data_IF_340809179617
#
_entry.id   IF_340809179617
#
_cell.length_a   1.000
_cell.length_b   1.000
_cell.length_c   1.000
_cell.angle_alpha   90.00
_cell.angle_beta   90.00
_cell.angle_gamma   90.00
#
_symmetry.space_group_name_H-M   'P 1'
#
loop_
_entity.id
_entity.type
_entity.pdbx_description
1 polymer ?
#
# COMPACT_ATOMS: atom_id res chain seq x y z
N UNK A 1 4.35 21.40 20.44
CA UNK A 1 2.89 20.75 19.83
C UNK A 1 1.83 21.31 18.79
N UNK A 2 2.42 22.56 17.54
CA UNK A 2 1.92 23.13 17.21
C UNK A 2 1.55 22.68 15.99
N UNK A 3 2.91 22.06 15.57
CA UNK A 3 3.52 21.65 14.12
C UNK A 3 2.72 20.79 13.43
N UNK A 4 2.40 19.27 14.17
CA UNK A 4 1.72 18.48 13.86
C UNK A 4 0.17 18.22 14.00
N UNK A 5 -0.23 19.46 14.55
CA UNK A 5 -1.70 19.53 13.52
C UNK A 5 -1.65 19.97 12.41
N UNK A 6 -1.17 21.12 12.37
CA UNK A 6 -1.22 21.67 11.11
C UNK A 6 -1.14 20.87 9.84
N UNK A 7 -0.21 19.88 9.70
CA UNK A 7 0.03 19.10 8.92
C UNK A 7 -0.74 17.60 8.45
N UNK A 8 -1.53 17.45 9.93
CA UNK A 8 -2.73 16.57 9.80
C UNK A 8 -3.66 17.11 8.83
N UNK A 9 -4.95 18.19 9.50
CA UNK A 9 -5.54 19.43 8.66
C UNK A 9 -4.82 19.53 6.96
N UNK A 10 -3.68 19.39 6.45
CA UNK A 10 -3.83 19.44 5.34
C UNK A 10 -3.39 18.19 4.64
N UNK A 11 -3.45 17.06 5.37
CA UNK A 11 -3.62 15.19 4.83
C UNK A 11 -5.16 15.44 4.84
N UNK A 12 -5.91 15.50 5.61
CA UNK A 12 -7.81 15.16 5.73
C UNK A 12 -8.22 16.13 4.08
N UNK A 13 -7.48 17.54 4.00
CA UNK A 13 -7.68 18.39 2.88
C UNK A 13 -7.40 17.52 1.74
N UNK A 14 -6.49 16.74 1.70
CA UNK A 14 -5.70 15.90 0.02
C UNK A 14 -6.42 14.62 -0.11
N UNK A 15 -7.09 14.11 1.65
CA UNK A 15 -8.25 12.82 1.65
C UNK A 15 -9.42 13.34 0.57
N UNK A 16 -9.76 14.51 1.41
CA UNK A 16 -11.15 14.77 0.58
C UNK A 16 -11.24 15.30 -0.58
N UNK A 17 -10.16 15.67 -1.52
CA UNK A 17 -10.40 16.25 -2.59
C UNK A 17 -9.68 14.93 -3.34
N UNK A 18 -9.08 13.87 -2.92
CA UNK A 18 -9.07 12.36 -3.87
C UNK A 18 -10.28 11.53 -3.66
N UNK A 19 -11.41 11.91 -2.52
CA UNK A 19 -12.86 11.12 -2.50
C UNK A 19 -13.86 11.64 -3.26
N UNK A 20 -13.16 13.32 -3.83
CA UNK A 20 -14.38 13.86 -4.35
C UNK A 20 -13.80 13.36 -5.93
N UNK A 21 -12.78 13.72 -6.29
CA UNK A 21 -11.77 13.09 -7.92
C UNK A 21 -12.54 12.03 -8.11
N UNK A 22 -12.21 10.89 -6.92
CA UNK A 22 -12.67 9.17 -7.20
C UNK A 22 -14.37 9.21 -7.41
N UNK A 23 -15.14 9.67 -6.72
CA UNK A 23 -16.68 10.14 -6.90
C UNK A 23 -17.15 10.65 -8.77
N UNK A 24 -16.39 12.02 -8.85
CA UNK A 24 -16.49 12.67 -10.35
C UNK A 24 -16.18 11.29 -11.48
N UNK A 25 -14.96 10.37 -10.98
CA UNK A 25 -14.73 9.62 -11.64
C UNK A 25 -15.66 8.50 -12.15
N UNK A 26 -16.12 7.55 -11.07
CA UNK A 26 -17.35 7.09 -11.13
C UNK A 26 -18.48 7.59 -11.80
N UNK A 27 -18.90 8.47 -11.41
CA UNK A 27 -20.07 9.40 -12.10
C UNK A 27 -20.02 9.30 -13.24
N UNK A 28 -18.79 9.59 -14.01
CA UNK A 28 -18.00 9.75 -15.24
C UNK A 28 -18.26 8.17 -16.19
N UNK A 29 -17.85 7.29 -15.87
CA UNK A 29 -17.85 6.02 -15.58
C UNK A 29 -19.19 5.39 -15.79
N UNK A 30 -19.94 5.46 -15.18
CA UNK A 30 -21.37 5.32 -15.19
C UNK A 30 -22.11 6.11 -16.31
N UNK A 31 -21.80 7.44 -16.33
CA UNK A 31 -22.66 8.07 -16.83
C UNK A 31 -22.51 7.46 -18.71
N UNK A 32 -20.88 6.95 -19.06
CA UNK A 32 -20.51 6.04 -20.33
C UNK A 32 -20.91 4.98 -19.94
N UNK A 33 -21.13 3.80 -18.98
CA UNK A 33 -22.03 2.73 -18.97
C UNK A 33 -23.40 2.99 -19.71
N UNK A 34 -23.96 4.13 -19.18
CA UNK A 34 -25.25 4.32 -19.68
C UNK A 34 -25.69 4.82 -20.93
N UNK A 35 -24.58 5.36 -21.64
CA UNK A 35 -24.22 6.19 -23.15
C UNK A 35 -24.04 4.72 -24.10
N UNK A 36 -23.48 3.94 -23.87
CA UNK A 36 -23.05 2.86 -24.25
C UNK A 36 -24.06 1.75 -24.28
N UNK A 37 -25.05 1.69 -23.29
CA UNK A 37 -26.53 1.35 -23.57
C UNK A 37 -27.45 1.75 -24.38
N UNK A 38 -27.47 2.81 -24.60
CA UNK A 38 -28.92 3.73 -25.59
C UNK A 38 -27.98 3.51 -27.06
N UNK A 39 -28.29 1.96 -27.51
CA UNK A 39 -28.33 2.30 -28.89
C UNK A 39 -29.60 2.98 -29.75
N UNK A 40 -28.91 4.18 -30.28
CA UNK A 40 -29.69 5.28 -31.59
C UNK A 40 -28.61 6.00 -31.72
N UNK A 41 -27.80 5.50 -32.95
CA UNK A 41 -26.68 6.21 -33.73
C UNK A 41 -27.42 7.46 -34.33
N UNK A 42 -26.69 8.13 -34.56
CA UNK A 42 -26.54 9.46 -35.29
C UNK A 42 -25.12 9.74 -35.67
N UNK A 43 -24.97 10.03 -36.98
CA UNK A 43 -23.94 10.44 -37.57
C UNK A 43 -22.27 11.21 -37.33
N UNK A 44 -22.41 12.00 -36.39
CA UNK A 44 -21.91 13.33 -36.05
C UNK A 44 -20.42 12.93 -34.35
N UNK A 45 -20.64 11.87 -34.61
CA UNK A 45 -19.58 11.52 -33.64
C UNK A 45 -18.07 11.24 -34.22
N UNK A 46 -17.46 11.51 -35.08
CA UNK A 46 -16.02 11.24 -34.98
C UNK A 46 -15.11 12.07 -34.48
N UNK A 47 -15.53 13.63 -34.49
CA UNK A 47 -15.17 14.78 -33.49
C UNK A 47 -15.11 14.27 -32.21
N UNK A 48 -15.72 14.04 -31.66
CA UNK A 48 -16.04 13.21 -30.52
C UNK A 48 -14.76 12.26 -29.73
N UNK A 49 -14.53 11.28 -31.00
CA UNK A 49 -13.34 10.20 -30.73
C UNK A 49 -12.24 10.38 -30.79
N UNK A 50 -11.83 11.69 -31.21
CA UNK A 50 -10.26 12.23 -31.24
C UNK A 50 -10.04 12.97 -29.95
N UNK A 51 -10.98 13.60 -29.45
CA UNK A 51 -11.01 14.48 -28.56
C UNK A 51 -11.57 13.38 -26.96
N UNK A 52 -12.05 12.36 -27.25
CA UNK A 52 -11.88 11.44 -26.38
C UNK A 52 -10.45 10.39 -26.08
N UNK A 53 -10.18 10.46 -27.35
CA UNK A 53 -8.25 9.68 -27.50
C UNK A 53 -7.47 10.90 -26.79
N UNK A 54 -7.55 11.86 -26.52
CA UNK A 54 -6.63 12.82 -26.27
C UNK A 54 -6.56 12.83 -24.53
N UNK A 55 -8.19 12.70 -24.03
CA UNK A 55 -8.67 12.56 -22.49
C UNK A 55 -7.46 10.99 -22.09
N UNK A 56 -7.95 10.59 -22.74
CA UNK A 56 -7.76 9.29 -22.62
C UNK A 56 -5.83 9.24 -22.42
N UNK A 57 -5.29 9.46 -23.15
CA UNK A 57 -4.03 9.46 -23.46
C UNK A 57 -3.42 10.67 -22.29
N UNK A 58 -4.45 11.60 -21.84
CA UNK A 58 -4.18 12.61 -20.93
C UNK A 58 -4.16 12.01 -19.35
N UNK A 59 -5.39 11.18 -19.31
CA UNK A 59 -5.33 10.27 -18.09
C UNK A 59 -4.52 8.93 -17.86
N UNK A 60 -3.83 8.27 -19.07
CA UNK A 60 -2.60 7.56 -18.88
C UNK A 60 -1.79 7.89 -18.44
N UNK A 61 -1.07 9.73 -18.75
CA UNK A 61 -0.11 9.87 -18.60
C UNK A 61 0.02 10.77 -17.15
N UNK A 62 -1.38 10.89 -16.67
CA UNK A 62 -1.88 11.52 -15.16
C UNK A 62 -1.17 10.24 -14.27
N UNK A 63 -2.00 8.77 -14.68
CA UNK A 63 -2.04 7.76 -14.16
C UNK A 63 -0.53 7.62 -13.60
N UNK A 64 0.09 7.31 -15.02
CA UNK A 64 1.91 7.66 -15.04
C UNK A 64 2.48 8.19 -14.15
N UNK A 65 2.08 9.50 -13.84
CA UNK A 65 2.57 10.54 -13.05
C UNK A 65 2.20 10.48 -11.45
N UNK A 66 0.96 9.70 -10.97
CA UNK A 66 0.29 9.87 -9.90
C UNK A 66 0.67 8.00 -9.35
N UNK A 67 1.37 6.79 -10.22
CA UNK A 67 2.22 6.23 -10.25
C UNK A 67 3.78 6.38 -9.56
N UNK A 68 3.91 7.31 -10.22
CA UNK A 68 5.42 7.89 -9.85
C UNK A 68 5.74 8.82 -8.72
N UNK A 69 5.13 9.53 -8.39
CA UNK A 69 4.41 10.29 -7.08
C UNK A 69 4.15 9.22 -6.02
N UNK A 70 3.54 8.18 -6.09
CA UNK A 70 3.30 7.28 -5.01
C UNK A 70 4.32 6.88 -4.97
N UNK A 71 5.15 6.32 -5.81
CA UNK A 71 6.55 5.64 -5.52
C UNK A 71 7.62 6.37 -4.84
N UNK A 72 7.58 7.74 -4.57
CA UNK A 72 8.12 8.48 -3.62
C UNK A 72 7.52 8.87 -2.38
N UNK A 73 6.57 8.79 -2.54
CA UNK A 73 5.44 8.51 -0.94
C UNK A 73 5.76 7.72 0.01
N UNK A 74 6.35 6.56 -0.70
CA UNK A 74 6.06 5.36 -0.01
C UNK A 74 7.11 4.99 0.78
N UNK A 75 8.56 5.34 0.68
CA UNK A 75 9.42 5.20 1.52
C UNK A 75 9.42 5.85 3.28
N UNK A 76 9.68 7.22 3.06
CA UNK A 76 9.27 7.99 3.82
C UNK A 76 8.35 7.54 5.03
N UNK A 77 6.88 7.22 4.81
CA UNK A 77 5.63 6.62 5.28
C UNK A 77 6.04 5.42 6.37
N UNK A 78 6.72 4.47 5.20
CA UNK A 78 7.28 2.92 6.02
C UNK A 78 8.07 3.06 7.09
N UNK A 79 8.94 4.00 7.00
CA UNK A 79 9.82 4.64 8.09
C UNK A 79 9.21 5.15 9.74
N UNK A 80 8.07 5.59 9.19
CA UNK A 80 6.89 6.26 10.23
C UNK A 80 6.35 5.07 10.87
N UNK A 81 5.91 4.02 9.98
CA UNK A 81 4.98 3.00 10.57
C UNK A 81 5.57 2.36 10.92
N UNK A 82 7.04 2.12 10.63
CA UNK A 82 7.74 1.03 11.22
C UNK A 82 8.43 1.68 12.58
N UNK A 83 8.73 3.03 13.10
CA UNK A 83 9.08 3.60 14.05
C UNK A 83 8.01 3.32 15.30
N UNK A 84 6.07 3.18 14.75
CA UNK A 84 5.31 3.66 15.61
C UNK A 84 5.52 1.40 15.81
N UNK A 85 5.46 0.69 14.55
CA UNK A 85 5.39 -0.56 15.02
C UNK A 85 6.35 -1.22 16.10
N UNK A 86 7.85 -0.92 15.68
CA UNK A 86 8.90 -0.44 17.00
C UNK A 86 8.13 -0.26 17.72
N UNK A 87 7.93 0.91 18.68
CA UNK A 87 7.38 1.37 19.97
C UNK A 87 6.33 0.19 20.14
N UNK A 88 5.54 -0.19 19.88
CA UNK A 88 4.36 -0.76 20.13
C UNK A 88 5.09 -2.55 20.26
N UNK A 89 5.95 -2.53 19.55
CA UNK A 89 6.53 -4.50 19.71
C UNK A 89 7.65 -4.28 21.06
N UNK A 90 8.04 -3.05 21.14
CA UNK A 90 9.14 -2.68 22.49
C UNK A 90 8.77 -3.37 23.81
N UNK A 91 7.15 -2.78 23.91
CA UNK A 91 6.47 -3.37 24.95
C UNK A 91 6.19 -4.73 25.38
N UNK A 92 6.22 -5.67 24.10
CA UNK A 92 6.25 -7.04 23.81
C UNK A 92 7.54 -7.76 23.94
N UNK A 93 8.79 -7.12 24.22
CA UNK A 93 9.84 -7.56 24.51
C UNK A 93 10.16 -8.03 22.74
N UNK A 94 9.82 -7.23 21.47
CA UNK A 94 10.19 -7.59 20.45
C UNK A 94 11.34 -6.17 20.14
N UNK A 95 12.21 -6.44 18.95
CA UNK A 95 12.99 -5.76 18.34
C UNK A 95 13.01 -5.66 17.23
N UNK A 96 12.73 -4.39 16.64
CA UNK A 96 13.06 -3.79 15.06
C UNK A 96 13.70 -3.33 14.33
N UNK A 97 14.37 -4.00 13.54
CA UNK A 97 15.65 -3.21 12.99
C UNK A 97 15.28 -3.06 11.81
N UNK A 98 15.61 -1.58 10.81
CA UNK A 98 15.72 -1.58 9.68
C UNK A 98 17.17 -2.49 9.20
N UNK A 99 17.53 -3.68 8.19
CA UNK A 99 18.19 -4.03 7.70
C UNK A 99 18.99 -3.24 6.57
N UNK A 100 20.16 -3.30 6.25
CA UNK A 100 21.11 -2.72 5.36
C UNK A 100 21.12 -3.33 4.26
N UNK A 101 20.37 -3.10 3.25
CA UNK A 101 20.59 -4.06 1.63
C UNK A 101 20.52 -2.94 0.39
N UNK A 102 21.37 -3.11 -0.71
CA UNK A 102 21.15 -2.50 -1.81
C UNK A 102 20.31 -1.94 -2.43
N UNK A 103 19.10 -3.32 -2.37
CA UNK A 103 17.85 -3.30 -3.29
C UNK A 103 16.45 -3.32 -2.80
N UNK A 104 16.66 -3.75 -1.53
CA UNK A 104 15.74 -3.98 -0.87
C UNK A 104 15.51 -3.36 0.72
N UNK A 105 13.60 -2.76 0.48
CA UNK A 105 13.91 -2.25 2.47
C UNK A 105 13.64 -3.27 2.90
N UNK A 106 14.55 -4.08 3.75
CA UNK A 106 14.17 -5.18 4.75
C UNK A 106 14.18 -4.47 6.02
N UNK A 107 13.01 -5.48 7.01
CA UNK A 107 13.37 -5.43 8.66
C UNK A 107 12.71 -6.02 9.22
N UNK A 108 14.12 -6.49 9.71
CA UNK A 108 14.20 -7.90 10.71
C UNK A 108 13.44 -7.39 12.10
N UNK A 109 12.55 -8.57 12.32
CA UNK A 109 11.62 -7.98 14.07
C UNK A 109 12.08 -9.21 14.28
N UNK A 110 12.83 -9.06 15.55
CA UNK A 110 13.64 -10.17 16.52
C UNK A 110 12.76 -10.37 17.91
N UNK A 111 11.72 -11.61 18.22
CA UNK A 111 11.01 -11.79 19.11
C UNK A 111 12.09 -12.11 20.17
N UNK A 112 13.44 -12.60 20.55
CA UNK A 112 14.30 -12.72 21.29
C UNK A 112 14.50 -14.34 21.09
N UNK A 113 15.72 -14.85 21.94
CA UNK A 113 16.14 -16.21 21.78
C UNK A 113 16.08 -16.71 20.54
N UNK A 114 16.39 -16.13 19.93
CA UNK A 114 17.16 -16.48 18.31
C UNK A 114 15.72 -16.78 17.62
N UNK A 115 14.73 -16.36 17.66
CA UNK A 115 13.49 -16.18 16.96
C UNK A 115 13.41 -15.03 16.22
N UNK A 116 12.81 -14.62 15.13
CA UNK A 116 13.27 -13.56 14.31
C UNK A 116 12.45 -13.45 12.55
N UNK A 117 11.66 -12.52 12.35
CA UNK A 117 11.51 -12.86 10.81
C UNK A 117 11.76 -11.45 10.48
N UNK A 118 12.37 -11.83 9.01
CA UNK A 118 12.87 -10.49 8.12
C UNK A 118 11.62 -10.51 7.16
N UNK A 119 10.97 -8.82 6.86
CA UNK A 119 10.40 -9.09 6.02
C UNK A 119 10.62 -7.72 4.94
N UNK A 120 10.37 -7.70 3.94
CA UNK A 120 10.72 -6.72 3.07
C UNK A 120 9.48 -5.58 2.11
N UNK A 121 9.89 -4.98 2.48
CA UNK A 121 8.82 -3.49 1.56
C UNK A 121 9.18 -3.15 0.24
N UNK A 122 8.01 -3.63 -0.47
CA UNK A 122 8.43 -2.89 -2.10
C UNK A 122 6.88 -2.60 -2.45
N UNK A 123 7.11 -1.27 -3.10
CA UNK A 123 5.74 -0.65 -3.18
C UNK A 123 4.37 -0.97 -2.25
N UNK A 124 4.17 -0.50 -1.12
CA UNK A 124 3.61 -0.40 -0.64
C UNK A 124 3.13 -1.94 -0.09
N UNK A 125 3.45 -2.96 -0.14
CA UNK A 125 3.52 -4.26 -0.11
C UNK A 125 4.50 -5.06 1.00
N UNK A 126 4.17 -5.74 1.71
CA UNK A 126 5.04 -6.30 2.80
C UNK A 126 4.76 -8.08 2.09
N UNK A 127 5.93 -8.35 2.21
CA UNK A 127 6.44 -10.05 1.61
C UNK A 127 7.28 -10.08 2.30
N UNK A 128 6.81 -11.76 3.18
CA UNK A 128 7.67 -12.21 4.16
C UNK A 128 9.04 -12.62 3.36
N UNK A 129 10.15 -12.51 3.75
CA UNK A 129 11.50 -13.34 3.35
C UNK A 129 11.84 -14.56 3.81
N UNK A 130 11.68 -14.04 5.24
CA UNK A 130 12.59 -15.68 6.25
C UNK A 130 11.28 -15.25 7.72
N UNK A 131 11.79 -17.03 8.11
CA UNK A 131 11.59 -17.08 9.47
C UNK A 131 12.78 -17.90 10.23
N UNK A 132 12.70 -17.42 11.32
CA UNK A 132 13.91 -18.40 11.58
C UNK A 132 13.38 -18.49 13.40
N UNK A 133 13.55 -19.88 13.93
CA UNK A 133 14.05 -20.77 13.36
C UNK A 133 12.90 -21.34 12.03
N UNK A 134 13.86 -22.10 10.86
CA UNK A 134 12.68 -22.62 10.04
C UNK A 134 11.43 -23.26 9.91
N UNK A 135 10.68 -22.93 9.71
CA UNK A 135 8.94 -22.98 10.23
C UNK A 135 8.91 -24.22 8.77
N UNK A 136 7.84 -25.35 9.26
CA UNK A 136 7.52 -26.16 8.18
C UNK A 136 6.60 -25.78 7.42
N UNK A 137 5.85 -24.55 7.70
CA UNK A 137 4.75 -24.22 6.74
C UNK A 137 4.74 -22.21 6.14
N UNK A 138 6.66 -22.48 5.93
CA UNK A 138 6.84 -21.36 5.23
C UNK A 138 6.14 -20.89 4.65
N UNK A 139 6.26 -21.62 3.55
CA UNK A 139 5.27 -20.97 2.29
C UNK A 139 3.89 -20.80 2.26
N UNK A 140 2.87 -21.15 2.97
CA UNK A 140 1.89 -21.34 3.37
C UNK A 140 1.40 -19.75 4.40
N UNK A 141 2.75 -19.58 4.92
CA UNK A 141 2.44 -18.28 5.92
C UNK A 141 2.87 -17.02 5.24
N UNK A 142 3.87 -17.64 3.91
CA UNK A 142 4.06 -16.49 3.20
C UNK A 142 2.83 -15.98 2.17
N UNK A 143 1.98 -17.23 1.50
CA UNK A 143 1.45 -16.75 1.00
C UNK A 143 0.25 -15.83 1.40
N UNK A 144 -0.38 -16.47 2.75
CA UNK A 144 -1.19 -15.93 3.80
C UNK A 144 -0.80 -14.02 3.76
N UNK A 145 0.34 -13.75 4.31
CA UNK A 145 0.96 -12.74 3.97
C UNK A 145 0.76 -11.75 2.70
N UNK A 146 1.11 -12.06 1.94
CA UNK A 146 1.25 -11.60 0.89
C UNK A 146 -0.17 -11.50 0.20
N UNK A 147 -1.04 -12.00 0.86
CA UNK A 147 -2.78 -11.92 0.51
C UNK A 147 -2.99 -10.97 1.47
N UNK A 148 -3.05 -11.14 2.86
CA UNK A 148 -3.63 -10.29 3.80
C UNK A 148 -3.29 -8.78 3.93
N UNK A 149 -1.48 -9.12 3.96
CA UNK A 149 -0.86 -7.92 4.69
C UNK A 149 -0.64 -7.87 5.71
N UNK A 150 -1.06 -8.18 7.15
CA UNK A 150 -1.22 -8.15 8.17
C UNK A 150 -0.15 -8.65 9.04
N UNK A 151 0.54 -7.43 9.27
CA UNK A 151 2.03 -7.68 10.19
C UNK A 151 1.51 -8.08 11.62
N UNK A 152 0.73 -7.41 12.24
CA UNK A 152 0.18 -7.63 13.34
C UNK A 152 -0.33 -9.18 13.91
N UNK A 153 -1.47 -9.47 12.79
CA UNK A 153 -1.58 -10.85 13.13
C UNK A 153 -0.33 -11.74 12.79
N UNK A 154 0.15 -11.64 11.53
CA UNK A 154 1.67 -12.51 11.65
C UNK A 154 2.23 -12.50 13.03
N UNK A 155 2.57 -11.44 13.78
CA UNK A 155 3.22 -11.12 14.90
C UNK A 155 2.66 -12.47 15.95
N UNK A 156 1.52 -11.97 16.25
CA UNK A 156 0.80 -13.00 17.32
C UNK A 156 0.83 -14.11 16.82
N UNK A 157 0.32 -14.57 15.58
CA UNK A 157 0.40 -16.23 15.29
C UNK A 157 1.64 -16.67 15.70
N UNK A 158 2.72 -15.57 15.30
CA UNK A 158 4.02 -16.47 15.69
C UNK A 158 4.27 -16.26 17.15
N UNK A 159 3.91 -15.19 18.12
CA UNK A 159 4.49 -15.26 19.24
C UNK A 159 3.50 -16.48 19.98
N UNK A 160 2.09 -16.87 19.32
CA UNK A 160 1.73 -18.04 20.06
C UNK A 160 2.18 -19.44 19.71
N UNK A 161 2.90 -19.75 18.80
CA UNK A 161 3.53 -20.83 17.94
C UNK A 161 5.08 -20.83 19.37
N UNK A 162 5.42 -19.88 19.35
CA UNK A 162 6.73 -19.83 20.68
C UNK A 162 6.45 -19.95 21.79
N UNK A 163 5.29 -20.12 22.03
CA UNK A 163 4.52 -19.91 23.39
C UNK A 163 4.34 -21.58 23.90
N UNK A 164 5.10 -22.62 23.57
CA UNK A 164 4.98 -23.91 23.75
C UNK A 164 6.51 -24.64 24.24
#
# INVERSE_FOLDING_TARGET
>A
MTIEKCTLGKVEQELYKLDKALTEVTKAMNDIEMQMNSDETDSDNIENINEFAIVLKNVAIEEKKSEAEAENIDEKYWIIYMDILRKKLCHLGCNVVQMLHPFKTLFCIDFSRGTYIIIEINKSKISLEKISPEHKNFNNIKEHMDKSQDILGLIVFLATLNLK
#
